data_IF_665487078065
#
_entry.id   IF_665487078065
#
_cell.length_a   1.000
_cell.length_b   1.000
_cell.length_c   1.000
_cell.angle_alpha   90.00
_cell.angle_beta   90.00
_cell.angle_gamma   90.00
#
_symmetry.space_group_name_H-M   'P 1'
#
loop_
_entity.id
_entity.type
_entity.pdbx_description
1 polymer ?
#
# COMPACT_ATOMS: atom_id res chain seq x y z
N UNK A 1 -26.58 -9.56 3.44
CA UNK A 1 -25.75 -10.21 3.15
C UNK A 1 -24.09 -10.01 3.71
N UNK A 2 -23.51 -10.53 5.15
CA UNK A 2 -22.25 -10.02 5.08
C UNK A 2 -21.27 -10.66 5.30
N UNK A 3 -20.25 -10.56 3.92
CA UNK A 3 -19.17 -11.55 4.12
C UNK A 3 -17.87 -11.34 4.98
N UNK A 4 -18.18 -12.21 5.83
CA UNK A 4 -17.31 -12.12 7.29
C UNK A 4 -16.02 -13.07 6.70
N UNK A 5 -14.87 -12.22 5.98
CA UNK A 5 -13.65 -12.19 5.35
C UNK A 5 -12.95 -13.50 6.38
N UNK A 6 -12.52 -14.17 6.63
CA UNK A 6 -12.02 -15.00 7.47
C UNK A 6 -10.45 -14.74 7.17
N UNK A 7 -10.10 -13.77 8.05
CA UNK A 7 -8.34 -13.30 7.91
C UNK A 7 -7.70 -14.41 8.46
N UNK A 8 -7.09 -15.48 8.23
CA UNK A 8 -6.60 -16.84 8.80
C UNK A 8 -5.09 -16.68 9.08
N UNK A 9 -4.40 -15.51 8.16
CA UNK A 9 -3.07 -15.03 8.29
C UNK A 9 -2.92 -13.64 7.60
N UNK A 10 -1.93 -12.89 8.85
CA UNK A 10 -1.72 -11.80 8.23
C UNK A 10 -0.34 -11.92 8.15
N UNK A 11 1.03 -12.01 7.21
CA UNK A 11 1.85 -11.77 7.09
C UNK A 11 2.29 -10.59 6.80
N UNK A 12 3.15 -9.89 8.11
CA UNK A 12 3.85 -8.66 7.62
C UNK A 12 5.09 -9.06 6.95
N UNK A 13 5.20 -8.31 5.89
CA UNK A 13 6.81 -8.68 5.32
C UNK A 13 7.00 -7.31 5.27
N UNK A 14 8.04 -6.91 6.35
CA UNK A 14 9.25 -6.07 6.89
C UNK A 14 10.11 -5.79 4.99
N UNK A 15 9.44 -4.65 4.51
CA UNK A 15 10.70 -4.45 3.15
C UNK A 15 12.07 -3.79 3.67
N UNK A 16 12.49 -3.86 4.78
CA UNK A 16 13.35 -3.83 5.86
C UNK A 16 13.97 -4.41 5.85
N UNK A 17 15.15 -4.50 4.62
CA UNK A 17 16.24 -5.53 5.45
C UNK A 17 17.71 -5.49 4.39
N UNK A 18 18.77 -5.21 5.59
CA UNK A 18 19.62 -5.51 4.91
C UNK A 18 20.48 -6.84 4.39
N UNK A 19 19.02 -8.22 4.38
CA UNK A 19 19.67 -9.27 3.92
C UNK A 19 18.62 -10.19 3.84
N UNK A 20 17.70 -10.64 3.60
CA UNK A 20 16.66 -11.81 3.80
C UNK A 20 15.58 -11.00 3.20
N UNK A 21 15.03 -10.89 2.34
CA UNK A 21 13.38 -10.97 1.73
C UNK A 21 12.83 -12.56 2.33
N UNK A 22 12.18 -12.92 2.83
CA UNK A 22 12.12 -14.22 3.34
C UNK A 22 10.68 -14.44 2.49
N UNK A 23 11.01 -14.79 1.41
CA UNK A 23 9.83 -14.81 0.15
C UNK A 23 8.87 -16.23 0.35
N UNK A 24 9.38 -17.33 1.49
CA UNK A 24 8.90 -18.60 1.33
C UNK A 24 7.55 -18.74 2.44
N UNK A 25 7.67 -17.38 3.14
CA UNK A 25 6.50 -17.01 4.19
C UNK A 25 5.02 -16.80 3.38
N UNK A 26 5.21 -16.66 1.97
CA UNK A 26 3.87 -16.03 1.05
C UNK A 26 3.34 -16.99 0.69
N UNK A 27 3.14 -17.98 1.30
CA UNK A 27 2.46 -18.92 0.74
C UNK A 27 0.72 -19.32 0.53
N UNK A 28 0.13 -18.62 1.59
CA UNK A 28 -1.47 -18.11 1.48
C UNK A 28 -1.73 -17.53 2.58
N UNK A 29 -2.53 -16.30 2.21
CA UNK A 29 -3.83 -15.58 2.46
C UNK A 29 -3.31 -13.60 2.21
N UNK A 30 -3.49 -12.93 3.02
CA UNK A 30 -3.23 -11.39 2.62
C UNK A 30 -1.64 -11.30 3.57
N UNK A 31 -0.92 -10.64 2.53
CA UNK A 31 0.07 -10.07 2.67
C UNK A 31 0.26 -9.03 2.44
N UNK A 32 0.82 -8.07 3.66
CA UNK A 32 0.86 -6.46 4.01
C UNK A 32 2.28 -6.32 3.90
N UNK A 33 3.04 -5.88 2.34
CA UNK A 33 4.19 -5.16 2.73
C UNK A 33 4.12 -4.09 2.97
N UNK A 34 4.90 -3.21 4.04
CA UNK A 34 5.22 -2.07 4.47
C UNK A 34 6.61 -1.69 4.81
N UNK A 35 6.69 -0.15 4.85
CA UNK A 35 7.96 0.80 4.83
C UNK A 35 7.51 1.79 6.11
N UNK A 36 6.64 1.29 6.86
CA UNK A 36 6.34 2.24 8.29
C UNK A 36 7.64 2.12 9.34
N UNK A 37 8.07 0.77 9.54
CA UNK A 37 9.28 0.88 10.59
C UNK A 37 10.25 0.92 10.23
N UNK A 38 10.82 2.52 9.58
CA UNK A 38 11.82 2.94 9.45
C UNK A 38 12.54 3.17 10.70
N UNK A 39 13.54 3.18 10.69
CA UNK A 39 14.75 3.68 11.48
C UNK A 39 16.12 3.99 11.21
N UNK A 40 16.78 4.50 11.61
CA UNK A 40 18.21 4.98 11.69
C UNK A 40 19.16 3.53 11.17
N UNK A 41 18.77 2.19 11.50
CA UNK A 41 19.67 1.23 10.74
C UNK A 41 19.23 0.66 9.51
N UNK A 42 18.03 1.37 9.08
CA UNK A 42 17.21 0.10 8.30
C UNK A 42 16.90 1.66 7.40
N UNK A 43 17.38 0.96 5.62
CA UNK A 43 17.04 1.75 4.24
C UNK A 43 15.86 0.57 3.65
N UNK A 44 14.76 1.65 3.58
CA UNK A 44 13.66 0.93 2.95
C UNK A 44 13.78 0.52 1.38
N UNK A 45 14.05 -0.23 0.97
CA UNK A 45 13.41 -0.85 -0.55
C UNK A 45 12.84 0.22 -1.27
N UNK A 46 12.87 0.77 -2.46
CA UNK A 46 11.73 1.36 -3.28
C UNK A 46 10.72 0.29 -2.72
N UNK A 47 9.50 0.78 -2.69
CA UNK A 47 8.15 -0.14 -2.90
C UNK A 47 7.75 -0.67 -3.95
N UNK A 48 8.16 0.27 -5.23
CA UNK A 48 7.48 -0.02 -6.21
C UNK A 48 8.73 -1.69 -6.84
N UNK A 49 9.83 -1.54 -6.16
CA UNK A 49 10.50 -2.54 -6.51
C UNK A 49 10.38 -4.02 -6.06
N UNK A 50 9.92 -3.69 -4.66
CA UNK A 50 9.74 -4.67 -3.42
C UNK A 50 8.17 -5.21 -4.24
N UNK A 51 7.22 -4.60 -3.98
CA UNK A 51 6.04 -5.02 -4.97
C UNK A 51 6.20 -6.09 -6.34
N UNK A 52 7.29 -5.19 -7.15
CA UNK A 52 7.49 -5.87 -8.45
C UNK A 52 7.70 -7.29 -8.45
N UNK A 53 8.87 -7.31 -7.52
CA UNK A 53 9.79 -8.58 -7.11
C UNK A 53 8.55 -9.85 -6.38
N UNK A 54 8.06 -9.37 -5.61
CA UNK A 54 7.15 -10.00 -4.92
C UNK A 54 5.92 -10.86 -5.53
N UNK A 55 5.22 -10.01 -6.58
CA UNK A 55 4.50 -10.37 -7.72
C UNK A 55 4.91 -11.50 -8.71
N UNK A 56 6.16 -10.93 -9.20
CA UNK A 56 7.19 -11.65 -10.45
C UNK A 56 7.18 -13.07 -9.61
N UNK A 57 8.00 -13.19 -8.25
CA UNK A 57 8.11 -14.73 -7.75
C UNK A 57 6.69 -15.29 -7.73
N UNK A 58 5.68 -14.69 -6.61
CA UNK A 58 4.27 -15.42 -6.75
C UNK A 58 3.40 -16.23 -8.04
N UNK A 59 3.59 -14.92 -9.23
CA UNK A 59 3.75 -15.72 -10.91
C UNK A 59 4.61 -16.82 -11.00
N UNK A 60 6.09 -16.71 -10.69
CA UNK A 60 6.81 -17.97 -11.32
C UNK A 60 6.37 -19.23 -10.57
N UNK A 61 5.93 -18.87 -9.05
CA UNK A 61 5.38 -19.98 -8.08
C UNK A 61 3.99 -20.26 -8.59
N UNK A 62 3.24 -19.90 -9.48
CA UNK A 62 1.67 -20.37 -9.67
C UNK A 62 1.30 -19.75 -8.21
N UNK A 63 0.93 -18.80 -7.58
CA UNK A 63 0.50 -18.87 -6.16
C UNK A 63 0.27 -17.22 -5.95
N UNK A 64 -0.29 -16.30 -7.23
CA UNK A 64 -0.61 -15.13 -7.37
C UNK A 64 -1.77 -15.20 -7.16
N UNK A 65 -2.90 -16.11 -7.58
CA UNK A 65 -4.34 -16.09 -7.51
C UNK A 65 -4.73 -16.28 -6.02
N UNK A 66 -3.96 -16.88 -5.33
CA UNK A 66 -4.02 -17.11 -3.96
C UNK A 66 -3.51 -16.10 -3.43
N UNK A 67 -2.99 -15.11 -3.10
CA UNK A 67 -2.13 -14.38 -2.29
C UNK A 67 -2.77 -12.67 -3.09
N UNK A 68 -3.32 -11.90 -1.60
CA UNK A 68 -3.70 -10.04 -1.91
C UNK A 68 -2.30 -9.64 -1.40
N UNK A 69 -1.73 -8.44 -2.43
CA UNK A 69 -0.48 -8.30 -2.17
C UNK A 69 -1.39 -6.42 -1.54
N UNK A 70 -1.01 -6.33 -0.40
CA UNK A 70 -1.72 -5.31 0.27
C UNK A 70 -0.34 -4.45 0.63
N UNK A 71 -0.11 -2.97 0.30
CA UNK A 71 0.75 -1.98 0.63
C UNK A 71 0.72 -0.99 1.40
N UNK A 72 1.64 -0.89 2.03
CA UNK A 72 1.29 0.26 3.36
C UNK A 72 2.67 0.94 3.50
N UNK A 73 2.71 2.52 2.46
CA UNK A 73 3.62 3.06 2.19
C UNK A 73 3.59 4.45 2.31
N UNK A 74 4.68 4.98 2.47
CA UNK A 74 5.12 6.52 2.37
C UNK A 74 5.06 6.81 1.06
N UNK A 75 5.50 6.57 0.07
CA UNK A 75 5.93 6.96 -1.32
C UNK A 75 4.87 6.99 -2.08
N UNK A 76 3.37 6.11 -1.64
CA UNK A 76 1.85 6.69 -2.60
C UNK A 76 1.34 7.82 -2.15
N UNK A 77 1.97 8.92 -2.72
CA UNK A 77 1.65 10.31 -2.46
C UNK A 77 0.18 11.25 -3.54
N UNK A 78 0.98 10.92 -5.16
CA UNK A 78 0.07 11.37 -5.89
C UNK A 78 -0.56 9.99 -6.69
N UNK A 79 -1.50 10.01 -7.95
CA UNK A 79 -1.93 9.43 -8.77
C UNK A 79 -1.17 8.58 -9.78
N UNK A 80 -0.25 8.85 -10.02
CA UNK A 80 1.07 7.83 -10.83
C UNK A 80 1.85 6.80 -9.80
N UNK A 81 1.80 7.29 -8.70
CA UNK A 81 2.74 6.67 -7.38
C UNK A 81 1.54 5.16 -7.73
N UNK A 82 0.08 5.68 -7.38
CA UNK A 82 -0.86 4.65 -7.16
C UNK A 82 -0.91 3.48 -8.40
N UNK A 83 -0.99 4.19 -9.53
CA UNK A 83 -0.82 4.11 -10.93
C UNK A 83 -0.05 2.68 -10.82
N UNK A 84 1.09 3.14 -10.71
CA UNK A 84 2.60 2.09 -11.06
C UNK A 84 2.84 0.70 -9.81
N UNK A 85 2.46 1.39 -8.67
CA UNK A 85 2.00 0.21 -7.89
C UNK A 85 0.86 -0.50 -8.41
N UNK A 86 0.02 -0.18 -8.75
CA UNK A 86 -1.11 -1.27 -9.27
C UNK A 86 -0.85 -1.90 -10.31
N UNK A 87 -0.03 -0.99 -11.36
CA UNK A 87 0.41 -2.21 -12.54
C UNK A 87 1.67 -3.10 -11.81
N UNK A 88 2.68 -2.77 -10.97
CA UNK A 88 3.22 -4.03 -10.65
C UNK A 88 2.90 -5.00 -9.60
N UNK A 89 1.39 -4.94 -9.53
CA UNK A 89 0.88 -5.89 -9.19
C UNK A 89 -0.02 -5.79 -7.61
N UNK A 90 0.14 -4.77 -6.92
CA UNK A 90 -0.86 -4.39 -5.85
C UNK A 90 -2.50 -4.79 -5.89
N UNK A 91 -2.97 -5.26 -4.89
CA UNK A 91 -4.16 -5.20 -4.63
C UNK A 91 -4.86 -4.56 -3.94
N UNK A 92 -4.14 -3.90 -3.23
CA UNK A 92 -4.55 -2.61 -2.34
C UNK A 92 -3.45 -1.74 -1.71
N UNK A 93 -3.79 -0.36 -1.73
CA UNK A 93 -2.25 0.17 -1.40
C UNK A 93 -3.17 1.09 -0.27
N UNK A 94 -2.37 1.73 1.42
CA UNK A 94 -2.51 2.46 2.57
C UNK A 94 -1.21 3.74 2.72
N UNK A 95 -2.11 5.06 2.15
CA UNK A 95 -0.77 5.64 2.10
C UNK A 95 -0.61 6.29 3.00
N UNK A 96 -0.22 5.66 4.35
CA UNK A 96 0.04 6.21 5.76
C UNK A 96 -0.06 7.52 5.50
N UNK A 97 1.60 7.80 5.15
CA UNK A 97 1.93 9.26 5.56
C UNK A 97 1.22 10.65 4.77
N UNK A 98 0.37 9.86 3.33
CA UNK A 98 -0.38 11.22 3.22
C UNK A 98 -1.83 11.19 3.50
N UNK A 99 -2.29 10.09 4.39
CA UNK A 99 -3.24 10.44 5.09
C UNK A 99 -2.98 11.18 6.89
N UNK A 100 -1.61 11.05 7.09
CA UNK A 100 -0.89 11.43 8.41
C UNK A 100 -0.95 13.41 7.84
N UNK A 101 -0.06 13.36 7.21
CA UNK A 101 -0.09 14.38 6.22
C UNK A 101 -1.02 15.94 5.94
N UNK A 102 -2.33 14.98 5.69
CA UNK A 102 -3.60 15.29 5.72
C UNK A 102 -4.14 15.99 7.53
N UNK A 103 -4.01 15.13 8.49
CA UNK A 103 -4.22 15.19 9.50
C UNK A 103 -3.80 15.86 10.31
N UNK A 104 -2.25 15.96 10.21
CA UNK A 104 -1.72 17.38 10.35
C UNK A 104 -1.86 18.68 10.20
N UNK A 105 -2.27 18.78 8.53
CA UNK A 105 -2.75 20.11 7.99
C UNK A 105 -4.31 20.28 8.14
N UNK A 106 -5.06 19.33 8.73
CA UNK A 106 -6.56 19.42 9.62
C UNK A 106 -6.04 20.12 10.53
N UNK A 107 -5.59 19.87 11.50
CA UNK A 107 -4.95 20.16 13.12
C UNK A 107 -4.39 21.88 12.79
N UNK A 108 -3.80 21.98 11.76
CA UNK A 108 -3.62 23.83 11.67
C UNK A 108 -4.72 24.64 11.38
N UNK A 109 -5.48 23.87 11.45
CA UNK A 109 -7.02 24.65 10.15
C UNK A 109 -6.56 24.58 8.95
N UNK A 110 -6.12 24.27 8.20
CA UNK A 110 -5.93 24.30 6.73
C UNK A 110 -7.14 24.50 5.75
N UNK A 111 -7.46 23.25 5.99
CA UNK A 111 -9.12 23.37 5.15
C UNK A 111 -9.97 23.77 5.63
N UNK A 112 -9.78 24.81 6.59
CA UNK A 112 -11.43 25.98 6.51
C UNK A 112 -12.49 24.75 7.62
N UNK A 113 -13.75 25.36 6.59
CA UNK A 113 -14.74 24.30 7.26
C UNK A 113 -14.77 22.90 7.51
N UNK A 114 -14.05 22.53 6.73
CA UNK A 114 -14.28 20.97 5.95
C UNK A 114 -14.09 20.14 7.80
N UNK A 115 -14.51 18.42 7.88
CA UNK A 115 -14.32 17.71 8.50
C UNK A 115 -13.45 16.78 8.38
N UNK A 116 -12.88 16.43 9.00
CA UNK A 116 -11.52 15.60 8.61
C UNK A 116 -11.55 14.10 7.47
N UNK A 117 -13.10 13.77 7.87
CA UNK A 117 -13.55 12.93 6.93
C UNK A 117 -13.50 13.30 5.34
N UNK A 118 -14.07 14.33 5.69
CA UNK A 118 -14.21 15.40 4.00
C UNK A 118 -13.17 15.17 3.96
N UNK A 119 -12.28 15.23 4.40
CA UNK A 119 -10.56 16.10 4.09
C UNK A 119 -10.10 14.56 2.78
N UNK A 120 -10.32 13.50 3.80
CA UNK A 120 -9.59 12.14 3.48
C UNK A 120 -10.45 11.74 2.12
N UNK A 121 -11.96 12.13 1.91
CA UNK A 121 -12.81 11.19 1.11
C UNK A 121 -12.49 12.26 -0.14
N UNK A 122 -12.22 13.37 0.32
CA UNK A 122 -11.72 14.29 -1.37
C UNK A 122 -10.37 13.93 -1.83
N UNK A 123 -9.83 13.14 -1.37
CA UNK A 123 -8.30 13.00 -1.25
C UNK A 123 -8.84 11.77 -2.11
N UNK A 124 -8.86 10.59 -1.53
CA UNK A 124 -9.61 9.32 -2.12
C UNK A 124 -10.34 9.68 -3.54
N UNK A 125 -10.93 10.66 -3.78
CA UNK A 125 -11.83 10.71 -4.91
C UNK A 125 -10.88 11.01 -5.87
N UNK A 126 -9.77 12.66 -5.60
CA UNK A 126 -9.14 12.49 -6.18
C UNK A 126 -8.54 11.69 -7.03
N UNK A 127 -8.12 10.71 -6.27
CA UNK A 127 -6.92 9.35 -6.56
C UNK A 127 -7.57 8.42 -7.33
N UNK A 128 -8.85 8.13 -7.18
CA UNK A 128 -9.75 7.69 -7.97
C UNK A 128 -9.98 8.48 -9.43
N UNK A 129 -10.52 9.36 -9.36
CA UNK A 129 -10.66 10.38 -10.38
C UNK A 129 -9.24 10.37 -11.47
N UNK A 130 -8.44 10.52 -10.68
CA UNK A 130 -6.87 10.26 -11.24
C UNK A 130 -6.44 8.63 -12.30
N UNK A 131 -7.04 7.56 -11.63
CA UNK A 131 -6.63 6.43 -11.97
C UNK A 131 -7.79 6.49 -13.07
N UNK A 132 -9.02 6.18 -13.03
CA UNK A 132 -9.96 6.26 -14.48
C UNK A 132 -9.23 7.21 -15.18
N UNK A 133 -8.86 8.21 -15.16
CA UNK A 133 -8.39 8.84 -16.88
C UNK A 133 -6.87 8.28 -17.26
N UNK A 134 -6.19 7.09 -16.23
CA UNK A 134 -5.26 6.32 -16.88
C UNK A 134 -5.65 5.11 -17.34
N UNK A 135 -6.79 4.72 -16.84
CA UNK A 135 -7.31 3.77 -17.51
C UNK A 135 -8.40 3.78 -18.90
N UNK A 136 -8.70 5.13 -19.06
CA UNK A 136 -9.18 4.85 -20.10
C UNK A 136 -8.77 5.35 -21.25
#
# INVERSE_FOLDING_TARGET
MTAKIRIEKIIYLDVITKNNLNIKKLTEGLSIITDKDLNENKIPIPMLLAVGAINSYLIKMRLRGYVSLNIQTGEALDTHSYATLLGAGATTINPYLALDTIHQRYEKKLFGKLTIDECIKRYIQSVNNGLLKIMS
#
